data_IF_888037003462
#
_entry.id   IF_888037003462
#
_cell.length_a   1.000
_cell.length_b   1.000
_cell.length_c   1.000
_cell.angle_alpha   90.00
_cell.angle_beta   90.00
_cell.angle_gamma   90.00
#
_symmetry.space_group_name_H-M   'P 1'
#
loop_
_entity.id
_entity.type
_entity.pdbx_description
1 polymer ?
#
# COMPACT_ATOMS: atom_id res chain seq x y z
N UNK A 1 18.33 18.30 -12.08
CA UNK A 1 18.18 17.07 -10.57
C UNK A 1 16.93 16.40 -11.35
N UNK A 2 17.62 15.24 -12.06
CA UNK A 2 15.83 14.56 -12.16
C UNK A 2 15.26 14.29 -10.86
N UNK A 3 13.66 14.67 -11.06
CA UNK A 3 12.93 14.09 -9.76
C UNK A 3 12.55 12.61 -9.76
N UNK A 4 13.09 12.23 -8.64
CA UNK A 4 12.87 11.07 -8.52
C UNK A 4 11.58 10.70 -8.55
N UNK A 5 10.97 9.32 -9.37
CA UNK A 5 9.65 8.73 -9.73
C UNK A 5 8.38 8.55 -8.13
N UNK A 6 9.50 8.18 -6.88
CA UNK A 6 9.05 7.82 -5.69
C UNK A 6 9.54 8.58 -4.57
N UNK A 7 8.07 8.91 -4.05
CA UNK A 7 8.20 9.89 -2.46
C UNK A 7 8.16 8.33 -1.63
N UNK A 8 9.16 8.67 -0.91
CA UNK A 8 9.37 7.04 0.10
C UNK A 8 8.70 8.04 1.58
N UNK A 9 7.61 7.58 2.13
CA UNK A 9 7.01 7.81 3.46
C UNK A 9 7.14 7.14 4.37
N UNK A 10 8.06 7.44 5.26
CA UNK A 10 8.71 6.06 6.58
C UNK A 10 7.50 6.56 7.51
N UNK A 11 7.07 5.46 7.96
CA UNK A 11 6.48 5.35 9.35
C UNK A 11 7.05 4.60 10.80
N UNK A 12 6.80 4.93 12.12
CA UNK A 12 7.85 4.41 13.26
C UNK A 12 8.46 3.54 13.35
N UNK A 13 7.45 1.93 12.88
CA UNK A 13 7.28 0.88 12.94
C UNK A 13 8.94 0.21 11.60
N UNK A 14 8.46 0.87 10.62
CA UNK A 14 9.93 0.59 9.87
C UNK A 14 11.12 0.97 10.46
N UNK A 15 11.07 2.35 11.40
CA UNK A 15 12.51 2.69 11.90
C UNK A 15 12.77 1.90 12.73
N UNK A 16 12.06 1.71 13.92
CA UNK A 16 12.81 0.85 15.22
C UNK A 16 12.73 -0.75 15.02
N UNK A 17 11.61 -1.16 14.38
CA UNK A 17 12.17 -2.55 13.39
C UNK A 17 13.27 -2.98 13.15
N UNK A 18 14.22 -1.98 12.20
CA UNK A 18 15.05 -2.24 11.69
C UNK A 18 16.38 -0.93 12.04
N UNK A 19 17.32 -0.85 11.36
CA UNK A 19 18.92 -0.33 11.80
C UNK A 19 19.30 0.10 9.90
N UNK A 20 20.36 1.14 10.33
CA UNK A 20 20.86 1.97 10.01
C UNK A 20 21.41 1.78 7.98
N UNK A 21 21.51 0.62 8.03
CA UNK A 21 21.81 -0.06 6.87
C UNK A 21 20.71 0.12 6.11
N UNK A 22 19.33 -0.76 7.02
CA UNK A 22 18.30 -0.44 6.04
C UNK A 22 17.97 0.34 5.75
N UNK A 23 17.89 1.41 6.62
CA UNK A 23 16.86 3.49 6.34
C UNK A 23 18.68 3.61 4.94
N UNK A 24 19.39 3.70 4.98
CA UNK A 24 20.47 4.15 3.79
C UNK A 24 19.91 3.41 2.60
N UNK A 25 19.58 2.08 2.81
CA UNK A 25 19.56 1.19 1.79
C UNK A 25 17.91 1.67 0.40
N UNK A 26 16.90 2.24 2.28
CA UNK A 26 15.51 3.09 1.39
C UNK A 26 16.10 4.03 1.07
N UNK A 27 17.03 4.71 1.64
CA UNK A 27 17.17 6.34 0.96
C UNK A 27 17.67 5.83 -0.40
N UNK A 28 18.03 5.10 -0.86
CA UNK A 28 18.76 5.27 -2.25
C UNK A 28 17.44 5.01 -3.53
N UNK A 29 15.95 4.39 -2.94
CA UNK A 29 15.03 4.27 -3.90
C UNK A 29 14.37 5.97 -4.16
N UNK A 30 14.50 6.81 -3.77
CA UNK A 30 13.90 7.95 -3.88
C UNK A 30 13.97 9.02 -2.83
N UNK A 31 13.29 9.95 -2.98
CA UNK A 31 12.71 11.45 -2.35
C UNK A 31 12.25 10.63 -1.00
N UNK A 32 12.75 11.14 0.36
CA UNK A 32 12.64 10.53 1.73
C UNK A 32 11.73 11.31 2.43
N UNK A 33 10.54 11.01 2.69
CA UNK A 33 9.78 12.00 3.70
C UNK A 33 9.33 11.25 5.03
N UNK A 34 9.73 12.42 6.14
CA UNK A 34 8.98 11.47 7.64
C UNK A 34 8.19 12.63 8.01
N UNK A 35 6.91 11.89 7.79
CA UNK A 35 5.75 12.65 8.55
C UNK A 35 6.05 13.48 9.71
N UNK A 36 5.34 14.52 10.24
CA UNK A 36 5.76 15.59 11.87
C UNK A 36 5.04 14.61 12.73
N UNK A 37 4.22 13.69 12.72
CA UNK A 37 3.87 12.73 14.05
C UNK A 37 4.45 11.52 14.03
N UNK A 38 5.80 11.14 12.98
CA UNK A 38 6.80 9.89 13.37
C UNK A 38 7.86 10.67 13.83
N UNK A 39 7.89 11.89 13.29
CA UNK A 39 9.68 12.62 13.77
C UNK A 39 9.19 12.87 15.30
N UNK A 40 7.64 13.40 15.77
CA UNK A 40 7.62 13.50 17.20
C UNK A 40 7.50 12.21 17.97
N UNK A 41 7.41 11.36 17.03
CA UNK A 41 6.97 9.82 17.95
C UNK A 41 8.38 9.18 17.82
N UNK A 42 9.23 9.17 16.78
CA UNK A 42 10.89 8.67 17.19
C UNK A 42 11.57 9.46 18.51
N UNK A 43 11.28 10.82 18.62
CA UNK A 43 11.64 11.43 19.40
C UNK A 43 11.30 10.89 20.96
N UNK A 44 9.51 10.95 20.96
CA UNK A 44 9.52 10.36 22.22
C UNK A 44 10.33 8.96 22.50
N UNK A 45 10.47 7.96 21.75
CA UNK A 45 11.04 6.81 21.97
C UNK A 45 12.35 7.18 22.27
N UNK A 46 13.30 7.58 21.20
CA UNK A 46 14.43 7.99 21.73
C UNK A 46 14.79 8.26 23.19
N UNK A 47 13.67 9.45 23.72
CA UNK A 47 13.74 9.83 25.37
C UNK A 47 13.29 8.87 26.46
N UNK A 48 13.19 7.74 25.74
CA UNK A 48 12.50 7.07 26.95
C UNK A 48 10.61 7.15 27.22
N UNK A 49 10.13 7.98 26.75
CA UNK A 49 8.69 8.58 26.49
C UNK A 49 7.17 7.25 26.08
N UNK A 50 7.94 7.02 25.04
CA UNK A 50 7.22 6.05 24.16
C UNK A 50 7.46 4.28 24.05
N UNK A 51 6.57 3.42 23.94
CA UNK A 51 7.53 2.14 23.83
C UNK A 51 7.68 1.90 22.37
N UNK A 52 9.04 1.14 22.02
CA UNK A 52 9.73 1.22 21.08
C UNK A 52 11.33 0.69 21.37
N UNK A 53 12.17 0.73 20.29
CA UNK A 53 13.75 0.37 20.04
C UNK A 53 14.01 1.66 20.60
N UNK A 54 14.44 2.15 21.54
CA UNK A 54 14.85 3.35 22.10
C UNK A 54 16.64 3.81 21.16
N UNK A 55 17.60 1.92 21.36
CA UNK A 55 18.83 2.40 20.73
C UNK A 55 18.65 2.59 19.01
N UNK A 56 17.70 2.21 18.39
CA UNK A 56 17.14 2.68 16.61
C UNK A 56 16.86 3.96 16.65
N UNK A 57 15.81 4.59 17.75
CA UNK A 57 15.18 5.55 17.37
C UNK A 57 16.29 6.73 17.62
N UNK A 58 17.11 6.53 18.67
CA UNK A 58 18.37 7.39 18.87
C UNK A 58 19.55 7.61 17.73
N UNK A 59 19.53 6.12 17.29
CA UNK A 59 20.81 5.75 16.01
C UNK A 59 19.97 6.98 15.03
N UNK A 60 18.32 6.62 14.32
CA UNK A 60 18.00 7.20 13.68
C UNK A 60 17.89 8.68 13.69
N UNK A 61 17.64 9.42 14.87
CA UNK A 61 17.70 10.55 15.02
C UNK A 61 19.06 11.52 14.59
N UNK A 62 20.47 10.97 14.78
CA UNK A 62 21.74 11.51 14.73
C UNK A 62 21.95 10.63 13.24
N UNK A 63 21.18 10.45 12.45
CA UNK A 63 21.62 9.78 10.75
C UNK A 63 21.37 11.29 10.17
N UNK A 64 22.41 11.91 10.25
CA UNK A 64 22.35 13.27 9.03
C UNK A 64 22.44 12.61 7.85
N UNK A 65 23.20 11.94 7.30
CA UNK A 65 23.10 11.34 5.88
C UNK A 65 22.11 11.22 5.20
N UNK A 66 21.00 11.03 5.54
CA UNK A 66 19.78 9.76 5.02
C UNK A 66 18.66 11.17 4.44
N UNK A 67 18.75 12.43 4.39
CA UNK A 67 18.30 13.33 3.88
C UNK A 67 16.41 13.44 3.98
N UNK A 68 16.63 12.75 5.14
CA UNK A 68 14.87 12.84 5.12
C UNK A 68 14.64 14.06 5.39
N UNK A 69 13.13 14.52 4.71
CA UNK A 69 12.48 15.88 5.26
C UNK A 69 11.44 15.44 5.61
N UNK A 70 11.22 16.04 6.96
CA UNK A 70 10.07 16.12 7.64
C UNK A 70 9.02 16.96 6.78
N UNK A 71 7.60 16.55 7.03
CA UNK A 71 6.37 17.05 5.66
C UNK A 71 5.36 17.12 6.91
N UNK A 72 4.86 18.13 6.70
CA UNK A 72 3.18 18.70 7.48
C UNK A 72 2.05 18.31 7.04
N UNK A 73 2.40 17.83 5.25
CA UNK A 73 0.99 17.52 4.61
C UNK A 73 0.27 16.38 5.66
N UNK A 74 -1.01 16.79 5.28
CA UNK A 74 -2.30 16.40 5.60
C UNK A 74 -3.14 16.45 4.68
N UNK A 75 -4.37 15.37 4.63
CA UNK A 75 -5.36 15.58 3.78
C UNK A 75 -6.56 14.89 4.41
N UNK A 76 -7.54 15.39 4.89
CA UNK A 76 -8.39 14.40 4.92
C UNK A 76 -9.37 13.47 4.12
N UNK A 77 -9.56 12.34 4.65
CA UNK A 77 -10.04 11.45 3.69
C UNK A 77 -11.22 10.76 4.64
N UNK A 78 -12.64 10.05 4.22
CA UNK A 78 -13.85 9.67 4.82
C UNK A 78 -13.31 8.52 5.08
N UNK A 79 -12.34 7.78 4.93
CA UNK A 79 -11.86 6.41 5.49
C UNK A 79 -11.10 6.59 7.27
N UNK A 80 -10.79 7.90 7.09
CA UNK A 80 -9.34 8.24 8.46
C UNK A 80 -10.10 9.20 9.07
N UNK A 81 -11.21 9.46 9.00
CA UNK A 81 -12.06 10.22 10.19
C UNK A 81 -12.49 9.80 11.07
N UNK A 82 -11.57 10.40 12.48
CA UNK A 82 -11.68 10.01 13.82
C UNK A 82 -12.73 10.41 14.22
N UNK A 83 -13.92 9.75 14.68
CA UNK A 83 -15.73 10.48 15.35
C UNK A 83 -15.30 10.88 16.62
N UNK A 84 -15.53 12.13 16.72
CA UNK A 84 -15.87 12.73 18.54
C UNK A 84 -15.94 12.10 19.64
N UNK A 85 -16.46 10.94 19.09
CA UNK A 85 -16.61 10.13 20.43
C UNK A 85 -15.95 8.79 20.45
N UNK A 86 -14.89 8.47 19.62
CA UNK A 86 -14.06 7.45 19.63
C UNK A 86 -12.94 7.86 20.11
N UNK A 87 -13.14 6.84 21.56
CA UNK A 87 -11.35 7.29 22.71
C UNK A 87 -10.79 6.03 22.02
N UNK A 88 -9.78 6.93 20.85
CA UNK A 88 -8.72 5.65 20.25
C UNK A 88 -7.40 5.97 21.01
N UNK A 89 -6.45 4.69 21.15
CA UNK A 89 -5.46 4.79 21.86
C UNK A 89 -4.51 5.44 21.02
N UNK A 90 -3.50 5.75 21.77
CA UNK A 90 -2.32 6.83 21.21
C UNK A 90 -1.54 6.32 19.76
N UNK A 91 -1.60 4.54 19.53
CA UNK A 91 -0.95 3.67 18.83
C UNK A 91 -1.90 4.47 17.34
N UNK A 92 -3.51 3.86 17.52
CA UNK A 92 -4.21 4.19 16.65
C UNK A 92 -4.55 5.24 16.18
N UNK A 93 -4.65 6.61 16.95
CA UNK A 93 -3.81 7.44 16.67
C UNK A 93 -2.84 8.18 15.47
N UNK A 94 -1.96 7.28 15.96
CA UNK A 94 -0.39 7.66 15.38
C UNK A 94 -1.06 7.45 14.17
N UNK A 95 -1.72 5.36 14.02
CA UNK A 95 -1.60 5.42 12.44
C UNK A 95 -2.63 6.45 11.72
N UNK A 96 -3.83 7.00 12.03
CA UNK A 96 -4.56 7.79 11.26
C UNK A 96 -4.25 8.98 11.08
N UNK A 97 -3.07 9.54 11.68
CA UNK A 97 -2.71 10.71 11.67
C UNK A 97 -1.52 10.53 10.33
N UNK A 98 -0.94 9.13 10.33
CA UNK A 98 0.48 8.89 9.89
C UNK A 98 -0.40 8.95 8.07
N UNK A 99 -1.58 8.06 7.99
CA UNK A 99 -2.39 7.52 6.86
C UNK A 99 -3.03 8.85 6.11
N UNK A 100 -3.34 9.87 6.89
CA UNK A 100 -3.94 11.41 6.24
C UNK A 100 -2.14 12.03 5.88
N UNK A 101 -1.38 11.98 6.87
CA UNK A 101 0.14 12.57 6.00
C UNK A 101 0.24 11.62 4.50
N UNK A 102 0.00 10.57 4.64
CA UNK A 102 0.19 9.57 3.43
C UNK A 102 -0.24 10.31 2.20
N UNK A 103 -1.44 10.74 2.02
CA UNK A 103 -2.79 10.85 1.38
C UNK A 103 -2.75 12.27 0.78
N UNK A 104 -2.23 12.65 2.27
CA UNK A 104 -1.68 14.92 2.22
C UNK A 104 -0.71 14.72 1.36
N UNK A 105 0.73 13.80 0.95
CA UNK A 105 1.27 13.67 0.25
C UNK A 105 1.09 13.59 -1.61
N UNK A 106 -0.08 12.24 -1.19
CA UNK A 106 -0.05 12.11 -2.36
C UNK A 106 -1.08 13.17 -3.21
N UNK A 107 -1.79 13.50 -2.72
CA UNK A 107 -2.36 14.83 -3.12
C UNK A 107 -1.66 16.11 -4.18
N UNK A 108 -0.65 16.09 -3.68
CA UNK A 108 0.11 17.16 -3.26
C UNK A 108 1.19 17.06 -4.55
N UNK A 109 1.62 15.33 -4.98
CA UNK A 109 2.24 15.10 -5.99
C UNK A 109 1.78 14.15 -6.39
N UNK A 110 0.67 14.73 -7.34
CA UNK A 110 -0.43 13.55 -8.05
C UNK A 110 0.51 12.86 -9.48
N UNK A 111 1.86 13.40 -9.76
CA UNK A 111 2.19 12.59 -10.63
C UNK A 111 3.79 11.85 -10.18
N UNK A 112 3.60 11.62 -9.27
CA UNK A 112 4.56 10.91 -8.65
C UNK A 112 3.72 9.81 -7.70
N UNK A 113 4.61 8.16 -7.43
CA UNK A 113 4.38 7.51 -6.51
C UNK A 113 4.92 7.80 -5.17
N UNK A 114 3.59 7.99 -4.59
CA UNK A 114 3.65 7.70 -3.03
C UNK A 114 4.20 6.06 -2.59
N UNK A 115 4.94 6.09 -1.74
CA UNK A 115 5.07 4.78 -0.90
C UNK A 115 5.27 5.10 0.31
N UNK A 116 4.03 4.61 1.38
CA UNK A 116 4.59 4.51 2.47
C UNK A 116 5.09 2.96 3.05
N UNK A 117 5.78 3.24 4.02
CA UNK A 117 6.65 2.29 4.58
C UNK A 117 6.65 1.77 5.85
N UNK A 118 5.87 0.86 6.24
CA UNK A 118 5.09 0.63 7.46
C UNK A 118 5.09 -1.12 7.92
N UNK A 119 5.94 -1.61 8.59
CA UNK A 119 5.64 -2.77 8.97
C UNK A 119 4.05 -3.27 9.65
N UNK A 120 3.41 -2.39 10.13
CA UNK A 120 2.50 -2.72 10.52
C UNK A 120 1.31 -2.76 9.24
N UNK A 121 1.00 -4.13 9.83
CA UNK A 121 -0.43 -5.07 8.95
C UNK A 121 -1.59 -3.75 8.75
N UNK A 122 -2.17 -3.35 9.81
CA UNK A 122 -3.33 -2.47 9.66
C UNK A 122 -3.24 -1.11 9.20
N UNK A 123 -2.05 -0.81 8.99
CA UNK A 123 -1.94 0.24 8.28
C UNK A 123 -1.95 0.27 7.09
N UNK A 124 -1.27 -0.80 6.56
CA UNK A 124 -1.24 -1.15 5.11
C UNK A 124 -2.12 -1.22 4.30
N UNK A 125 -3.25 -2.16 5.30
CA UNK A 125 -4.17 -2.50 4.72
C UNK A 125 -5.50 -1.43 4.52
N UNK A 126 -4.99 -0.73 5.70
CA UNK A 126 -5.64 0.81 5.35
C UNK A 126 -5.23 1.64 4.24
N UNK A 127 -4.05 2.18 3.93
CA UNK A 127 -3.68 2.59 2.66
C UNK A 127 -4.45 1.77 1.83
N UNK A 128 -4.26 1.06 1.49
CA UNK A 128 -5.03 -0.23 0.17
C UNK A 128 -6.43 -0.08 0.05
N UNK A 129 -7.25 0.19 1.22
CA UNK A 129 -8.56 0.62 1.06
C UNK A 129 -8.85 2.27 0.62
N UNK A 130 -8.09 3.27 0.77
CA UNK A 130 -8.39 4.32 0.45
C UNK A 130 -8.68 4.90 -1.19
N UNK A 131 -8.59 3.59 -2.10
CA UNK A 131 -8.09 3.74 -3.27
C UNK A 131 -7.49 5.43 -4.10
N UNK A 132 -6.56 5.59 -3.27
CA UNK A 132 -5.41 6.78 -3.91
C UNK A 132 -4.51 6.13 -4.91
N UNK A 133 -4.44 6.48 -6.37
CA UNK A 133 -4.24 5.70 -7.02
C UNK A 133 -2.81 6.10 -7.28
N UNK A 134 -1.80 6.89 -6.98
CA UNK A 134 -0.60 6.81 -6.55
C UNK A 134 -0.04 6.92 -4.95
N UNK A 135 -1.03 5.98 -4.67
CA UNK A 135 -0.58 5.42 -2.99
C UNK A 135 -0.35 4.37 -2.74
N UNK A 136 0.61 3.84 -2.31
CA UNK A 136 0.48 2.46 -2.00
C UNK A 136 1.58 1.76 -0.74
N UNK A 137 1.32 0.97 -0.22
CA UNK A 137 2.14 0.91 1.22
C UNK A 137 2.94 -0.86 1.08
N UNK A 138 3.68 -0.62 1.67
CA UNK A 138 5.06 -2.04 2.04
C UNK A 138 5.60 -1.99 3.24
N UNK A 139 6.10 -2.85 3.82
CA UNK A 139 6.60 -3.50 4.90
C UNK A 139 8.31 -2.92 4.05
N UNK A 140 8.62 -2.88 5.61
CA UNK A 140 10.82 -2.04 5.33
C UNK A 140 11.42 -3.51 4.46
N UNK A 141 11.07 -5.03 5.29
CA UNK A 141 11.71 -5.88 4.18
C UNK A 141 11.39 -5.74 2.77
N UNK A 142 10.53 -5.33 2.67
CA UNK A 142 10.12 -5.52 0.70
C UNK A 142 10.76 -3.88 0.20
N UNK A 143 10.68 -3.45 1.12
CA UNK A 143 11.66 -1.76 0.47
C UNK A 143 12.89 -2.16 0.21
N UNK A 144 13.70 -2.50 1.87
CA UNK A 144 15.13 -3.25 1.52
C UNK A 144 15.12 -3.96 0.13
N UNK A 145 14.54 -5.09 0.08
CA UNK A 145 14.60 -5.73 -0.78
C UNK A 145 14.95 -5.43 -2.36
N UNK A 146 13.90 -4.15 -2.81
CA UNK A 146 13.71 -3.39 -3.56
C UNK A 146 15.08 -3.10 -3.81
N UNK A 147 15.43 -1.87 -2.96
CA UNK A 147 16.97 -1.52 -3.24
C UNK A 147 17.75 -2.24 -3.37
N UNK A 148 17.82 -3.72 -3.05
CA UNK A 148 18.98 -4.71 -3.51
C UNK A 148 19.10 -5.51 -5.04
N UNK A 149 18.03 -5.01 -5.73
CA UNK A 149 17.46 -5.88 -6.66
C UNK A 149 16.79 -4.60 -7.56
N UNK A 150 17.14 -3.90 -7.24
CA UNK A 150 16.11 -2.67 -8.28
C UNK A 150 15.06 -2.46 -9.36
N UNK A 151 14.17 -4.22 -8.04
CA UNK A 151 13.19 -4.45 -9.00
C UNK A 151 12.03 -3.93 -8.20
N UNK A 152 11.23 -3.44 -8.49
CA UNK A 152 10.21 -2.51 -7.79
C UNK A 152 9.08 -3.31 -7.25
N UNK A 153 8.40 -3.35 -6.25
CA UNK A 153 7.19 -4.52 -6.10
C UNK A 153 6.31 -4.44 -6.99
N UNK A 154 5.61 -5.43 -6.88
CA UNK A 154 3.95 -5.03 -8.15
C UNK A 154 3.51 -4.31 -7.48
N UNK A 155 2.79 -3.84 -6.10
CA UNK A 155 2.19 -3.02 -6.03
C UNK A 155 2.63 -1.71 -6.37
N UNK A 156 3.61 -1.12 -6.64
CA UNK A 156 4.87 0.12 -6.95
C UNK A 156 4.17 0.17 -8.15
N UNK A 157 4.61 -1.17 -9.07
CA UNK A 157 4.90 -0.71 -10.81
C UNK A 157 3.16 -0.83 -10.81
N UNK A 158 2.20 -1.09 -10.04
CA UNK A 158 0.68 -0.93 -10.55
C UNK A 158 0.62 0.38 -10.67
N UNK A 159 0.63 1.10 -9.41
CA UNK A 159 0.51 2.92 -8.68
C UNK A 159 1.28 3.45 -10.18
N UNK A 160 2.67 2.76 -10.38
CA UNK A 160 3.73 4.28 -11.42
C UNK A 160 2.46 3.70 -12.88
N UNK A 161 2.62 2.47 -13.55
CA UNK A 161 1.86 1.94 -14.71
C UNK A 161 0.06 2.87 -14.92
N UNK A 162 -0.49 3.04 -13.33
CA UNK A 162 -1.35 4.14 -13.65
C UNK A 162 -1.23 5.33 -13.80
N UNK A 163 -0.06 5.99 -13.01
CA UNK A 163 0.35 7.33 -13.30
C UNK A 163 0.72 7.24 -14.89
N UNK A 164 1.74 6.63 -15.30
CA UNK A 164 2.04 7.06 -16.88
C UNK A 164 0.82 6.91 -17.66
N UNK A 165 -0.52 6.09 -17.37
CA UNK A 165 -1.55 6.50 -18.66
C UNK A 165 -2.42 7.38 -18.14
N UNK A 166 -2.56 7.99 -17.01
CA UNK A 166 -3.28 9.54 -16.54
C UNK A 166 -2.62 10.20 -17.38
N UNK A 167 -0.80 10.00 -17.22
CA UNK A 167 -0.43 11.54 -17.69
C UNK A 167 -0.18 11.16 -19.20
N UNK A 168 -0.30 9.93 -20.07
CA UNK A 168 -0.53 10.08 -21.38
C UNK A 168 -1.89 10.71 -21.72
N UNK A 169 -2.72 10.63 -21.11
CA UNK A 169 -3.96 11.13 -21.48
C UNK A 169 -4.39 12.02 -21.07
N UNK A 170 -4.14 13.12 -20.56
CA UNK A 170 -3.80 14.43 -20.24
C UNK A 170 -2.75 15.06 -21.73
N UNK A 171 -1.78 14.21 -22.11
CA UNK A 171 -1.17 15.03 -23.21
C UNK A 171 -2.10 14.74 -24.57
N UNK A 172 -3.31 13.81 -24.35
CA UNK A 172 -3.64 13.38 -25.53
C UNK A 172 -4.96 14.35 -26.10
N UNK A 173 -5.38 14.66 -24.57
CA UNK A 173 -6.40 15.97 -24.76
C UNK A 173 -5.54 16.89 -24.67
N UNK A 174 -4.79 17.80 -24.25
CA UNK A 174 -4.33 18.77 -24.56
C UNK A 174 -3.72 19.05 -25.85
N UNK A 175 -3.42 18.01 -26.86
CA UNK A 175 -2.92 18.30 -27.89
C UNK A 175 -4.01 18.42 -28.61
N UNK A 176 -5.27 17.68 -28.86
CA UNK A 176 -6.33 17.98 -29.69
C UNK A 176 -7.14 19.24 -29.42
N UNK A 177 -6.69 20.61 -28.62
CA UNK A 177 -7.00 21.47 -28.34
C UNK A 177 -6.60 22.56 -29.01
N UNK A 178 -5.01 22.93 -29.48
CA UNK A 178 -5.03 23.45 -30.35
C UNK A 178 -6.37 23.65 -31.74
N UNK A 179 -6.51 24.50 -32.12
CA UNK A 179 -7.00 25.02 -33.50
C UNK A 179 -5.62 25.00 -34.15
N UNK A 180 -5.23 24.36 -34.92
CA UNK A 180 -4.33 25.01 -36.35
C UNK A 180 -5.50 25.86 -37.23
N UNK A 181 -4.90 27.53 -36.63
CA UNK A 181 -5.33 28.68 -37.54
C UNK A 181 -4.60 28.50 -38.15
N UNK A 182 -4.45 27.99 -39.86
CA UNK A 182 -3.49 28.64 -40.66
C UNK A 182 -4.48 28.88 -41.60
N UNK A 183 -3.64 30.25 -41.06
CA UNK A 183 -3.59 31.43 -42.15
C UNK A 183 -3.39 31.52 -43.54
N UNK A 184 -4.56 31.05 -44.71
CA UNK A 184 -4.11 31.21 -45.88
C UNK A 184 -4.95 32.14 -46.56
N UNK A 185 -4.14 33.17 -46.74
CA UNK A 185 -4.70 34.31 -46.96
C UNK A 185 -4.77 33.67 -48.57
N UNK A 186 -6.42 33.49 -49.28
CA UNK A 186 -6.82 33.47 -50.26
C UNK A 186 -8.11 34.23 -50.46
N UNK A 187 -7.63 35.51 -51.22
CA UNK A 187 -8.84 36.02 -51.80
C UNK A 187 -9.67 35.60 -52.44
N UNK A 188 -10.80 35.82 -52.65
CA UNK A 188 -12.04 35.78 -53.70
C UNK A 188 -12.88 34.66 -54.13
N UNK A 189 -14.27 34.21 -53.81
CA UNK A 189 -15.11 34.91 -54.76
C UNK A 189 -16.48 33.71 -54.82
N UNK A 190 -17.36 33.90 -54.41
CA UNK A 190 -18.59 33.38 -54.45
C UNK A 190 -19.43 32.27 -54.63
N UNK A 191 -20.74 32.22 -54.55
CA UNK A 191 -21.80 31.35 -54.75
C UNK A 191 -22.05 30.49 -53.85
N UNK A 192 -23.07 30.26 -52.99
CA UNK A 192 -24.38 30.21 -53.20
C UNK A 192 -25.11 29.12 -52.82
N UNK A 193 -26.38 28.73 -51.46
CA UNK A 193 -27.26 27.74 -51.43
C UNK A 193 -27.12 26.46 -51.27
N UNK A 194 -28.12 26.07 -50.14
CA UNK A 194 -28.86 25.13 -49.96
C UNK A 194 -28.45 24.23 -49.23
N UNK A 195 -28.98 23.72 -48.29
CA UNK A 195 -29.64 22.25 -47.22
C UNK A 195 -29.23 20.90 -47.32
N UNK A 196 -28.92 20.15 -46.68
CA UNK A 196 -29.67 18.98 -46.12
C UNK A 196 -28.87 18.37 -44.42
N UNK A 197 -29.85 18.62 -43.80
CA UNK A 197 -30.05 17.82 -42.67
C UNK A 197 -29.38 16.35 -42.83
N UNK A 198 -28.29 15.79 -41.47
CA UNK A 198 -29.03 14.85 -41.03
C UNK A 198 -28.37 14.38 -39.65
N UNK A 199 -29.24 14.16 -38.71
CA UNK A 199 -29.04 12.92 -37.62
C UNK A 199 -27.89 13.07 -36.45
N UNK A 200 -28.22 13.52 -35.91
CA UNK A 200 -27.54 13.13 -34.36
C UNK A 200 -28.22 12.20 -33.81
N UNK A 201 -27.23 11.11 -33.46
CA UNK A 201 -27.16 10.05 -32.61
C UNK A 201 -26.36 9.74 -31.67
N UNK A 202 -26.66 9.56 -30.63
CA UNK A 202 -26.99 9.87 -29.08
C UNK A 202 -25.86 8.12 -29.08
N UNK A 203 -25.08 9.20 -27.66
CA UNK A 203 -24.64 8.35 -26.89
C UNK A 203 -24.82 6.90 -26.69
N UNK A 204 -23.82 6.27 -26.84
CA UNK A 204 -23.89 4.68 -26.47
C UNK A 204 -23.19 4.45 -25.12
N UNK A 205 -23.59 4.28 -24.38
CA UNK A 205 -23.63 4.08 -22.72
C UNK A 205 -22.81 2.92 -22.44
N UNK A 206 -21.39 2.58 -22.81
CA UNK A 206 -20.65 0.92 -22.71
C UNK A 206 -21.02 1.28 -21.08
N UNK A 207 -21.41 0.25 -20.59
CA UNK A 207 -21.79 -0.36 -19.56
C UNK A 207 -20.38 -1.28 -18.83
N UNK A 208 -19.78 -1.04 -18.15
CA UNK A 208 -18.59 -1.38 -18.12
C UNK A 208 -18.99 -3.62 -17.70
N UNK A 209 -18.25 -4.39 -18.33
CA UNK A 209 -18.37 -5.76 -17.96
C UNK A 209 -18.24 -6.35 -16.69
N UNK A 210 -18.85 -6.57 -15.95
CA UNK A 210 -18.88 -7.42 -14.41
C UNK A 210 -18.04 -8.53 -14.11
N UNK A 211 -17.84 -9.33 -15.66
CA UNK A 211 -17.54 -10.72 -15.85
C UNK A 211 -16.42 -11.40 -15.75
N UNK A 212 -15.54 -10.22 -16.06
CA UNK A 212 -13.85 -10.49 -15.43
C UNK A 212 -13.20 -10.46 -14.42
N UNK A 213 -13.42 -10.31 -13.28
CA UNK A 213 -12.52 -9.80 -11.65
C UNK A 213 -12.74 -11.05 -11.19
N UNK A 214 -13.18 -12.38 -11.84
CA UNK A 214 -13.73 -13.77 -11.06
C UNK A 214 -12.59 -14.74 -11.24
N UNK A 215 -11.50 -14.85 -12.33
CA UNK A 215 -10.81 -15.84 -12.51
C UNK A 215 -9.56 -15.06 -12.19
N UNK A 216 -8.88 -14.77 -10.88
CA UNK A 216 -7.11 -14.93 -10.87
C UNK A 216 -7.08 -14.88 -9.32
N UNK A 217 -8.13 -15.71 -8.01
CA UNK A 217 -7.93 -16.25 -6.93
C UNK A 217 -7.71 -17.27 -6.80
N UNK A 218 -7.92 -18.14 -7.73
CA UNK A 218 -8.01 -19.83 -7.39
C UNK A 218 -6.33 -20.49 -7.52
N UNK A 219 -5.60 -19.61 -7.85
CA UNK A 219 -4.38 -20.46 -8.43
C UNK A 219 -3.35 -20.34 -7.24
N UNK A 220 -3.41 -19.87 -6.42
CA UNK A 220 -2.39 -20.08 -4.87
C UNK A 220 -3.21 -19.95 -3.39
N UNK A 221 -4.60 -20.22 -3.23
CA UNK A 221 -5.56 -20.29 -2.14
C UNK A 221 -5.65 -21.83 -1.89
N UNK A 222 -5.05 -22.76 -2.51
CA UNK A 222 -5.14 -24.60 -2.22
C UNK A 222 -4.03 -24.80 -1.66
N UNK A 223 -3.00 -24.35 -1.80
CA UNK A 223 -1.36 -25.11 -1.71
C UNK A 223 -1.51 -24.49 -0.52
N UNK A 224 -1.47 -24.02 0.06
CA UNK A 224 -1.12 -23.23 1.93
C UNK A 224 -1.91 -24.08 2.94
N UNK A 225 -3.26 -24.23 2.59
CA UNK A 225 -4.36 -24.36 3.23
C UNK A 225 -4.13 -26.14 3.72
N UNK A 226 -3.55 -26.80 2.62
CA UNK A 226 -3.46 -28.34 2.65
C UNK A 226 -1.81 -28.47 3.49
N UNK A 227 -0.72 -27.40 3.05
CA UNK A 227 0.01 -27.83 4.04
C UNK A 227 0.16 -27.29 5.86
N UNK A 228 -0.79 -26.67 5.62
CA UNK A 228 -0.71 -26.32 7.10
C UNK A 228 -2.11 -27.38 8.03
N UNK A 229 -2.54 -27.96 6.93
CA UNK A 229 -3.35 -29.29 7.52
C UNK A 229 -2.50 -30.04 7.49
N UNK A 230 -1.61 -30.62 6.66
CA UNK A 230 -1.03 -31.96 6.69
C UNK A 230 0.35 -31.64 8.08
N UNK A 231 0.75 -30.28 8.72
CA UNK A 231 1.29 -30.34 9.72
C UNK A 231 0.37 -30.66 11.07
N UNK A 232 -0.49 -30.08 10.88
CA UNK A 232 -1.18 -29.75 11.92
C UNK A 232 -1.63 -31.31 12.54
N UNK A 233 -1.88 -32.27 11.40
CA UNK A 233 -2.41 -33.30 11.18
C UNK A 233 -1.15 -34.11 12.30
N UNK A 234 0.04 -34.30 10.86
CA UNK A 234 1.57 -34.65 12.00
C UNK A 234 1.86 -34.59 13.32
N UNK A 235 1.51 -33.28 13.74
CA UNK A 235 1.72 -33.03 15.00
C UNK A 235 0.69 -33.70 15.52
N UNK A 236 -0.41 -33.58 15.49
CA UNK A 236 -1.44 -34.19 16.43
C UNK A 236 -1.29 -36.26 16.57
N UNK A 237 -0.49 -36.38 15.36
CA UNK A 237 -0.17 -37.58 15.54
C UNK A 237 1.09 -38.11 16.25
N UNK A 238 1.67 -37.65 16.71
CA UNK A 238 3.42 -37.77 17.20
C UNK A 238 3.09 -36.82 18.26
N UNK A 239 2.25 -35.73 19.03
CA UNK A 239 2.27 -35.33 20.22
C UNK A 239 0.87 -35.10 20.33
N UNK A 240 0.08 -35.84 20.87
CA UNK A 240 -1.80 -35.46 21.16
C UNK A 240 -2.07 -34.71 22.13
N UNK A 241 -1.08 -34.93 23.18
CA UNK A 241 -1.65 -34.30 24.28
C UNK A 241 -0.54 -33.15 24.24
N UNK A 242 0.30 -32.58 23.59
CA UNK A 242 0.54 -30.77 23.71
C UNK A 242 -0.29 -30.35 22.43
N UNK A 243 -0.81 -30.88 21.52
CA UNK A 243 -1.76 -30.58 20.70
C UNK A 243 -3.04 -30.18 21.38
N UNK A 244 -3.55 -30.69 21.95
CA UNK A 244 -4.68 -30.72 22.87
C UNK A 244 -4.94 -29.34 23.55
N UNK A 245 -3.31 -29.17 24.48
CA UNK A 245 -3.15 -27.84 25.33
C UNK A 245 -3.59 -26.74 24.41
N UNK A 246 -2.56 -26.70 22.94
CA UNK A 246 -2.65 -25.89 22.30
C UNK A 246 -3.85 -25.63 21.70
N UNK A 247 -4.84 -26.72 21.24
CA UNK A 247 -6.09 -26.33 20.43
C UNK A 247 -7.25 -25.82 21.68
N UNK A 248 -6.92 -26.41 22.64
CA UNK A 248 -7.66 -25.31 23.80
C UNK A 248 -7.57 -23.85 24.17
N UNK A 249 -6.05 -24.15 24.40
CA UNK A 249 -5.96 -22.30 24.19
C UNK A 249 -6.16 -21.27 23.40
N UNK A 250 -6.34 -22.26 22.39
CA UNK A 250 -6.80 -21.36 21.24
C UNK A 250 -8.62 -20.73 21.60
N UNK A 251 -9.04 -21.74 21.86
CA UNK A 251 -10.46 -21.46 21.83
C UNK A 251 -11.22 -22.56 20.46
N UNK A 252 -10.19 -23.57 20.34
CA UNK A 252 -11.03 -23.91 19.07
C UNK A 252 -11.99 -24.91 19.04
N UNK A 253 -12.68 -25.14 18.58
CA UNK A 253 -13.85 -26.45 18.97
C UNK A 253 -13.20 -28.08 18.83
N UNK A 254 -13.66 -28.96 19.99
CA UNK A 254 -13.28 -30.07 20.41
C UNK A 254 -13.36 -30.85 18.99
N UNK A 255 -12.20 -31.31 18.48
CA UNK A 255 -11.98 -32.12 17.29
C UNK A 255 -13.05 -33.46 17.56
N UNK A 256 -13.77 -34.06 16.17
CA UNK A 256 -14.73 -35.17 16.32
C UNK A 256 -13.18 -36.45 16.66
N UNK A 257 -14.05 -37.39 17.30
CA UNK A 257 -13.17 -38.69 17.86
C UNK A 257 -13.06 -39.66 16.93
N UNK A 258 -12.41 -39.63 15.79
CA UNK A 258 -12.02 -40.79 14.71
C UNK A 258 -11.79 -41.73 15.38
N UNK A 259 -12.20 -42.62 15.76
CA UNK A 259 -12.60 -43.87 16.30
C UNK A 259 -11.41 -44.69 15.23
N UNK A 260 -9.93 -44.44 15.75
CA UNK A 260 -8.88 -45.10 15.79
C UNK A 260 -8.30 -45.98 17.24
N UNK A 261 -8.40 -47.22 17.48
CA UNK A 261 -8.48 -47.55 18.47
C UNK A 261 -7.01 -48.03 18.04
N UNK A 262 -6.01 -47.81 19.01
CA UNK A 262 -4.54 -48.44 18.84
C UNK A 262 -4.83 -49.93 19.58
N UNK A 263 -4.65 -51.07 18.91
CA UNK A 263 -4.56 -52.50 19.45
C UNK A 263 -3.65 -52.53 20.70
N UNK A 264 -4.37 -52.44 21.79
CA UNK A 264 -3.46 -53.00 23.39
C UNK A 264 -2.41 -54.34 22.73
N UNK A 265 -1.72 -54.29 23.33
CA UNK A 265 -0.85 -55.58 23.25
C UNK A 265 -1.29 -56.51 24.41
N UNK A 266 -1.54 -57.90 24.22
CA UNK A 266 -2.43 -58.61 25.35
C UNK A 266 -1.03 -59.20 26.41
N UNK A 267 -1.21 -58.89 27.25
CA UNK A 267 -0.68 -59.56 28.34
C UNK A 267 -0.04 -61.11 28.35
N UNK A 268 1.35 -61.64 28.12
CA UNK A 268 1.42 -62.68 28.64
C UNK A 268 2.52 -62.87 30.00
#
# INVERSE_FOLDING_TARGET
MSKSAYLLLVETSAIVSTNPNTWQAIAKLGECLLPEVVAIEIKNIANGKAEGNESNAKQFQNSSDLNWQVTTLTAKHADLVIGATQNLSRQARLMINVAQSAVGVANAHPTQCVVLISDEISLRDRIAKLDSENLCAIPSAVARQWSRTDQAPPIVHQSIKYLQKQIQKQISEATNQFPRQTDTIYLGTSSSSSNAEQKIKDDQKVSPNYGQIAINLVKFGLATTFLVAILLFGWRLAQPQKFQQFWKKNGLPPLPKILVQPNQPKQN
#
